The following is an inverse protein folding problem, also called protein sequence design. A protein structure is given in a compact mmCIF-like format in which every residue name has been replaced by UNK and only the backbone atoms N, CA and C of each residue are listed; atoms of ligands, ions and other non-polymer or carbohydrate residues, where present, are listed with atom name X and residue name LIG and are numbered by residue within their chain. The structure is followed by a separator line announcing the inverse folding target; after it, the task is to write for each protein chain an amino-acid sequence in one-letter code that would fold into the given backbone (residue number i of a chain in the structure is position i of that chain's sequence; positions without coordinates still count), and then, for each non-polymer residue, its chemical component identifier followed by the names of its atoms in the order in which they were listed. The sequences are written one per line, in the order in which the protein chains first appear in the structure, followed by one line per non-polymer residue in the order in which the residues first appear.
data_IF_808806606220
#
_entry.id   IF_808806606220
#
_cell.length_a   1.000
_cell.length_b   1.000
_cell.length_c   1.000
_cell.angle_alpha   90.00
_cell.angle_beta   90.00
_cell.angle_gamma   90.00
#
_symmetry.space_group_name_H-M   'P 1'
#
loop_
_entity.id
_entity.type
_entity.pdbx_description
1 polymer ?
#
# COMPACT_ATOMS: atom_id res chain seq x y z
N UNK A 1 -18.23 1.59 -20.91
CA UNK A 1 -18.00 1.77 -19.57
C UNK A 1 -16.17 1.98 -19.21
N UNK A 2 -15.90 2.10 -18.16
CA UNK A 2 -14.29 2.66 -17.42
C UNK A 2 -14.40 1.08 -16.98
N UNK A 3 -13.28 0.30 -16.58
CA UNK A 3 -12.43 -0.99 -16.81
C UNK A 3 -11.77 -0.42 -15.59
N UNK A 4 -11.53 -1.39 -14.17
CA UNK A 4 -10.79 -1.41 -13.72
C UNK A 4 -9.79 -2.37 -13.26
N UNK A 5 -7.92 -2.16 -13.94
CA UNK A 5 -7.12 -3.60 -14.44
C UNK A 5 -6.77 -3.91 -13.18
N UNK A 6 -6.71 -3.61 -12.26
CA UNK A 6 -6.31 -3.87 -10.98
C UNK A 6 -5.99 -3.13 -10.10
N UNK A 7 -5.43 -2.81 -8.79
CA UNK A 7 -4.93 -2.27 -7.62
C UNK A 7 -3.11 -2.72 -8.03
N UNK A 8 -2.25 -1.28 -7.26
CA UNK A 8 -1.10 -1.46 -7.46
C UNK A 8 -0.79 -1.01 -5.77
N UNK A 9 -0.34 -1.66 -5.08
CA UNK A 9 0.26 -0.72 -3.71
C UNK A 9 1.32 -0.76 -3.37
N UNK A 10 1.79 0.42 -3.21
CA UNK A 10 2.74 1.50 -3.19
C UNK A 10 3.80 1.32 -1.51
N UNK A 11 3.89 0.24 -0.86
CA UNK A 11 4.28 0.18 0.37
C UNK A 11 4.84 1.30 1.01
N UNK A 12 3.99 1.69 2.25
CA UNK A 12 4.27 2.71 3.32
C UNK A 12 5.06 2.02 4.67
N UNK A 13 5.28 1.06 4.87
CA UNK A 13 5.84 0.03 5.74
C UNK A 13 5.15 -0.08 6.98
N UNK A 14 3.74 -0.14 6.60
CA UNK A 14 2.49 -0.23 7.61
C UNK A 14 2.16 -1.62 8.08
N UNK A 15 2.05 -1.64 9.02
CA UNK A 15 1.23 -3.02 9.20
C UNK A 15 0.90 -3.30 8.67
N UNK A 16 0.42 -4.88 7.94
CA UNK A 16 -0.55 -5.78 7.55
C UNK A 16 -1.27 -5.13 5.81
N UNK A 17 0.03 -4.20 5.05
CA UNK A 17 -0.67 -3.48 3.87
C UNK A 17 -0.82 -3.95 3.09
N UNK A 18 -0.23 -5.37 2.49
CA UNK A 18 -0.52 -6.12 1.96
C UNK A 18 -1.83 -7.15 1.84
N UNK A 19 -2.21 -7.37 2.85
CA UNK A 19 -3.35 -8.16 3.60
C UNK A 19 -4.86 -7.01 3.26
N UNK A 20 -4.49 -5.99 3.58
CA UNK A 20 -5.28 -4.90 3.04
C UNK A 20 -5.58 -4.26 2.25
N UNK A 21 -4.71 -4.25 1.06
CA UNK A 21 -4.25 -3.93 0.01
C UNK A 21 -4.95 -5.44 -1.12
N UNK A 22 -4.90 -6.48 -0.71
CA UNK A 22 -5.55 -7.51 -1.46
C UNK A 22 -7.12 -7.58 -0.90
N UNK A 23 -7.56 -7.54 0.11
CA UNK A 23 -9.03 -7.15 0.68
C UNK A 23 -9.43 -6.19 0.11
N UNK A 24 -9.35 -4.48 0.13
CA UNK A 24 -9.53 -3.62 -0.64
C UNK A 24 -9.82 -4.09 -2.17
N UNK A 25 -8.89 -4.66 -2.97
CA UNK A 25 -9.06 -5.09 -4.14
C UNK A 25 -9.79 -6.26 -4.73
N UNK A 26 -10.10 -7.10 -3.24
CA UNK A 26 -11.55 -7.83 -3.98
C UNK A 26 -12.68 -7.45 -3.53
N UNK A 27 -13.19 -6.43 -2.42
CA UNK A 27 -13.89 -5.69 -2.17
C UNK A 27 -14.47 -4.52 -3.49
N UNK A 28 -13.48 -3.74 -3.93
CA UNK A 28 -13.54 -2.85 -5.38
C UNK A 28 -14.15 -4.26 -6.65
N UNK A 29 -14.30 -5.76 -6.20
CA UNK A 29 -14.40 -6.96 -7.17
C UNK A 29 -13.11 -6.68 -8.48
N UNK A 30 -12.13 -6.30 -7.84
CA UNK A 30 -10.39 -6.53 -8.56
C UNK A 30 -9.57 -7.54 -8.27
N UNK A 31 -7.96 -7.17 -8.42
CA UNK A 31 -7.44 -7.60 -7.87
C UNK A 31 -6.05 -6.78 -7.69
N UNK A 32 -5.27 -7.37 -6.66
CA UNK A 32 -4.13 -6.77 -6.21
C UNK A 32 -2.87 -7.30 -7.71
N UNK A 33 -2.03 -6.11 -8.82
CA UNK A 33 -1.89 -6.64 -9.36
C UNK A 33 -0.36 -7.02 -8.70
N UNK A 34 0.39 -5.49 -7.66
CA UNK A 34 1.70 -6.05 -7.56
C UNK A 34 1.42 -5.11 -6.21
N UNK A 35 2.69 -5.50 -5.64
CA UNK A 35 3.04 -4.86 -4.23
C UNK A 35 4.46 -4.60 -4.24
N UNK A 36 4.65 -3.22 -4.68
CA UNK A 36 5.71 -2.89 -4.75
C UNK A 36 6.52 -1.88 -3.35
N UNK A 37 7.77 -2.49 -3.16
CA UNK A 37 7.92 -2.35 -1.27
C UNK A 37 9.34 -0.90 -1.61
N UNK A 38 9.05 -0.95 -0.92
CA UNK A 38 9.75 0.87 -0.17
C UNK A 38 11.44 1.03 -0.52
N UNK A 39 11.75 0.95 -1.31
CA UNK A 39 13.14 0.92 -1.42
C UNK A 39 13.68 2.48 -1.40
N UNK A 40 15.34 2.97 -0.96
CA UNK A 40 15.44 4.28 -0.74
C UNK A 40 16.27 4.44 -2.24
N UNK A 41 16.74 3.59 -3.32
CA UNK A 41 17.38 3.50 -4.14
C UNK A 41 16.37 4.44 -5.28
N UNK A 42 15.00 4.29 -5.13
CA UNK A 42 13.82 4.97 -6.15
C UNK A 42 14.45 6.46 -5.53
N UNK A 43 14.33 6.93 -4.42
CA UNK A 43 14.92 8.50 -4.27
C UNK A 43 16.19 9.06 -4.41
N UNK A 44 17.31 8.19 -4.64
CA UNK A 44 18.72 8.29 -5.16
C UNK A 44 18.45 8.59 -6.73
N UNK A 45 17.38 7.63 -7.64
CA UNK A 45 16.86 7.40 -9.25
C UNK A 45 16.36 9.13 -9.39
N UNK A 46 15.21 9.11 -8.53
CA UNK A 46 14.46 10.59 -8.84
C UNK A 46 15.60 11.92 -8.58
N UNK A 47 16.53 11.82 -7.50
CA UNK A 47 16.97 13.16 -7.63
C UNK A 47 18.54 13.44 -8.60
N UNK A 48 18.20 12.07 -9.79
CA UNK A 48 19.14 11.83 -10.84
C UNK A 48 18.05 12.31 -12.19
N UNK A 49 16.86 12.94 -11.76
CA UNK A 49 15.43 12.36 -13.09
C UNK A 49 15.64 11.68 -14.08
N UNK A 50 15.84 10.32 -13.05
CA UNK A 50 16.14 8.95 -13.84
C UNK A 50 15.02 8.08 -13.16
N UNK A 51 14.63 7.21 -13.77
CA UNK A 51 14.01 6.48 -13.34
C UNK A 51 15.08 4.92 -12.77
N UNK A 52 14.25 4.42 -11.63
CA UNK A 52 15.23 3.41 -11.41
C UNK A 52 15.94 2.28 -12.49
N UNK A 53 14.68 2.00 -13.35
CA UNK A 53 15.38 1.01 -14.69
C UNK A 53 16.59 1.98 -15.29
N UNK A 54 16.74 2.81 -15.41
CA UNK A 54 17.81 3.83 -15.98
C UNK A 54 19.26 3.79 -14.80
N UNK A 55 18.86 4.10 -13.67
CA UNK A 55 19.64 4.91 -12.72
C UNK A 55 20.76 3.59 -11.73
N UNK A 56 19.48 2.39 -11.99
CA UNK A 56 19.88 0.59 -11.49
C UNK A 56 19.13 -0.41 -11.99
N UNK A 57 19.64 -0.53 -13.42
CA UNK A 57 18.93 -1.98 -13.91
C UNK A 57 18.96 -3.39 -13.55
N UNK A 58 20.29 -3.20 -12.38
CA UNK A 58 20.44 -5.09 -11.80
C UNK A 58 19.92 -4.65 -10.14
N UNK A 59 19.17 -3.63 -9.80
CA UNK A 59 18.46 -3.08 -8.60
C UNK A 59 17.53 -4.79 -8.63
N UNK A 60 16.99 -4.69 -7.28
CA UNK A 60 16.12 -5.29 -6.70
C UNK A 60 14.56 -4.48 -6.91
N UNK A 61 14.57 -3.16 -6.62
CA UNK A 61 13.55 -2.39 -7.18
C UNK A 61 13.23 -2.69 -8.42
N UNK A 62 14.54 -2.29 -9.43
CA UNK A 62 13.92 -2.56 -10.87
C UNK A 62 13.48 -3.96 -11.26
N UNK A 63 13.88 -5.07 -11.02
CA UNK A 63 13.17 -6.05 -10.84
C UNK A 63 12.02 -6.15 -10.51
N UNK A 64 11.27 -5.18 -9.29
CA UNK A 64 9.80 -5.08 -9.16
C UNK A 64 9.15 -4.61 -10.17
N UNK A 65 9.67 -3.64 -10.71
CA UNK A 65 9.03 -2.92 -11.63
C UNK A 65 9.11 -3.36 -12.88
N UNK A 66 10.16 -4.33 -13.79
CA UNK A 66 10.06 -5.48 -14.39
C UNK A 66 8.56 -6.38 -14.06
N UNK A 67 8.75 -7.27 -13.02
CA UNK A 67 7.50 -7.94 -12.48
C UNK A 67 6.16 -7.43 -12.96
N UNK A 68 6.10 -6.01 -11.79
CA UNK A 68 5.15 -5.33 -12.39
C UNK A 68 4.46 -4.96 -14.09
N UNK A 69 5.34 -4.62 -14.63
CA UNK A 69 4.86 -4.89 -16.33
C UNK A 69 4.56 -5.48 -16.88
N UNK A 70 5.22 -6.55 -16.61
CA UNK A 70 5.42 -7.97 -17.19
C UNK A 70 3.73 -8.70 -16.48
N UNK A 71 3.07 -8.58 -15.18
CA UNK A 71 2.02 -8.90 -14.89
C UNK A 71 0.73 -7.43 -15.49
N UNK A 72 1.05 -6.25 -15.73
CA UNK A 72 -0.05 -5.50 -16.55
C UNK A 72 -0.04 -5.98 -17.84
N UNK A 73 1.04 -6.33 -18.21
CA UNK A 73 1.18 -6.50 -19.59
C UNK A 73 0.07 -8.36 -20.12
N UNK A 74 0.31 -8.94 -19.20
CA UNK A 74 -0.18 -10.15 -19.38
C UNK A 74 -2.24 -10.13 -18.12
N UNK A 75 -2.14 -9.10 -17.54
CA UNK A 75 -3.20 -8.89 -17.36
C UNK A 75 -4.53 -8.41 -19.30
N UNK A 76 -3.66 -8.14 -19.99
CA UNK A 76 -4.15 -8.17 -21.40
C UNK A 76 -5.56 -7.66 -21.31
N UNK A 77 -6.04 -6.31 -20.83
CA UNK A 77 -7.21 -5.70 -20.73
C UNK A 77 -8.29 -5.83 -20.16
N UNK A 78 -7.95 -7.50 -19.20
CA UNK A 78 -9.22 -7.89 -18.32
C UNK A 78 -9.17 -7.17 -17.25
N UNK A 79 -9.96 -5.68 -17.52
CA UNK A 79 -10.28 -5.25 -16.40
C UNK A 79 -12.53 -5.71 -15.83
N UNK A 80 -11.84 -5.63 -14.64
CA UNK A 80 -13.68 -5.59 -14.38
C UNK A 80 -14.17 -4.42 -13.83
N UNK A 81 -15.84 -4.84 -14.27
CA UNK A 81 -16.34 -3.10 -13.76
C UNK A 81 -16.21 -3.29 -11.85
N UNK A 82 -15.79 -2.03 -11.40
CA UNK A 82 -15.85 -2.08 -9.81
C UNK A 82 -16.95 -1.82 -9.32
N UNK A 83 -16.68 -2.02 -8.23
CA UNK A 83 -17.75 -2.32 -6.98
C UNK A 83 -17.26 -0.78 -6.14
N UNK A 84 -17.77 0.31 -6.36
CA UNK A 84 -17.64 0.93 -5.24
C UNK A 84 -17.69 1.19 -3.65
N UNK A 85 -16.97 0.93 -2.66
CA UNK A 85 -17.09 0.33 -1.41
C UNK A 85 -17.86 2.29 -0.60
N UNK A 86 -18.48 2.22 0.33
CA UNK A 86 -18.67 3.17 0.96
C UNK A 86 -17.18 3.70 2.16
N UNK A 87 -17.33 5.20 2.29
CA UNK A 87 -16.31 5.12 3.24
C UNK A 87 -16.63 4.29 5.07
N UNK A 88 -17.35 4.15 5.12
CA UNK A 88 -17.80 3.17 6.48
C UNK A 88 -17.24 1.85 6.15
N UNK A 89 -17.56 1.31 4.85
CA UNK A 89 -16.41 -0.06 4.89
C UNK A 89 -15.23 0.00 4.66
N UNK A 90 -14.64 1.26 4.42
CA UNK A 90 -13.38 1.17 4.71
C UNK A 90 -12.93 1.31 5.35
N UNK A 91 -13.11 2.17 6.56
CA UNK A 91 -13.04 2.75 8.18
C UNK A 91 -13.20 1.44 8.30
N UNK A 92 -14.10 0.57 8.56
CA UNK A 92 -14.20 -0.82 9.06
C UNK A 92 -13.18 -1.47 8.64
N UNK A 93 -12.51 -1.44 7.05
CA UNK A 93 -11.07 -2.51 6.73
C UNK A 93 -10.13 -2.29 7.69
N UNK A 94 -9.85 -0.76 7.56
CA UNK A 94 -8.65 -0.22 8.14
C UNK A 94 -8.63 -0.27 9.86
N UNK A 95 -9.84 -0.60 10.46
CA UNK A 95 -9.50 -0.95 11.90
C UNK A 95 -9.59 -2.53 11.74
N UNK A 96 -10.12 -3.21 11.19
CA UNK A 96 -9.69 -5.08 11.04
C UNK A 96 -8.04 -5.27 10.71
N UNK A 97 -7.57 -4.39 9.36
CA UNK A 97 -6.05 -4.52 9.39
C UNK A 97 -5.48 -4.22 10.58
N UNK A 98 -5.67 -3.04 11.52
CA UNK A 98 -5.06 -2.64 12.57
C UNK A 98 -3.98 -1.72 12.51
N UNK A 99 -4.33 -1.08 11.08
CA UNK A 99 -3.87 0.82 10.59
C UNK A 99 -4.42 1.82 10.99
N UNK A 100 -5.82 1.99 11.93
CA UNK A 100 -6.49 2.72 12.44
C UNK A 100 -6.34 2.00 13.29
N UNK A 101 -6.22 2.73 14.81
CA UNK A 101 -6.59 2.27 16.54
C UNK A 101 -7.82 2.85 16.52
N UNK A 102 -8.31 2.05 17.44
CA UNK A 102 -9.68 2.37 18.26
C UNK A 102 -9.77 3.56 19.04
N UNK A 103 -10.64 4.32 18.88
CA UNK A 103 -10.54 5.58 20.12
C UNK A 103 -10.23 4.81 21.15
N UNK A 104 -10.47 4.01 21.77
CA UNK A 104 -10.07 3.41 23.12
C UNK A 104 -8.80 3.16 23.11
N UNK A 105 -7.86 2.66 21.85
CA UNK A 105 -6.66 2.44 21.74
C UNK A 105 -5.59 3.55 21.96
N UNK A 106 -6.40 4.74 21.40
CA UNK A 106 -5.69 5.80 21.09
C UNK A 106 -5.10 6.90 22.80
N UNK A 107 -6.79 6.75 23.23
CA UNK A 107 -6.88 7.26 24.50
C UNK A 107 -5.62 6.33 25.16
N UNK A 108 -5.54 5.46 25.40
CA UNK A 108 -4.55 4.31 25.93
C UNK A 108 -3.46 4.70 25.72
N UNK A 109 -3.35 4.75 24.49
CA UNK A 109 -1.49 5.55 24.31
C UNK A 109 -1.35 6.79 24.43
N UNK A 110 -2.38 7.97 24.40
CA UNK A 110 -2.03 9.06 24.89
C UNK A 110 -2.09 8.65 26.74
N UNK A 111 -2.81 8.32 27.45
CA UNK A 111 -2.57 8.31 28.75
C UNK A 111 -1.43 7.72 29.19
N UNK A 112 -0.60 6.30 28.25
CA UNK A 112 0.07 5.30 28.70
C UNK A 112 1.50 6.79 28.61
N UNK A 113 1.77 7.59 27.28
CA UNK A 113 3.02 8.45 27.21
C UNK A 113 2.85 9.83 27.78
N UNK A 114 1.56 10.05 28.43
CA UNK A 114 1.50 10.81 29.30
C UNK A 114 2.35 10.59 30.72
N UNK A 115 1.85 9.26 31.01
CA UNK A 115 2.35 8.23 32.28
C UNK A 115 3.98 8.86 32.35
N UNK A 116 4.07 7.51 31.30
CA UNK A 116 5.72 7.60 30.83
C UNK A 116 7.02 9.11 31.05
N UNK A 117 6.04 10.04 30.36
CA UNK A 117 6.42 11.66 30.48
C UNK A 117 6.58 12.33 31.64
N UNK A 118 5.48 11.72 32.46
CA UNK A 118 5.18 12.07 34.04
C UNK A 118 6.58 11.51 35.01
N UNK A 119 6.58 10.19 34.74
CA UNK A 119 7.91 9.73 35.28
C UNK A 119 9.03 9.88 35.20
N UNK A 120 9.41 10.52 33.80
CA UNK A 120 10.72 10.56 33.37
C UNK A 120 11.47 12.62 33.57
N UNK A 121 10.25 13.19 34.45
CA UNK A 121 10.35 14.65 35.15
C UNK A 121 10.81 14.00 36.94
#
# INVERSE_FOLDING_TARGET
GVRLGGLICNERQTDRELDLAEALAGRLNSKLIHFVPRDNIVQHAELRKMSVIQYAPDSKQAGEYRALAEKIHANSGQGTIPTPITMEELEEMLLDFGIMKTDEQMLAELHSKEAAKAAAQ
#
